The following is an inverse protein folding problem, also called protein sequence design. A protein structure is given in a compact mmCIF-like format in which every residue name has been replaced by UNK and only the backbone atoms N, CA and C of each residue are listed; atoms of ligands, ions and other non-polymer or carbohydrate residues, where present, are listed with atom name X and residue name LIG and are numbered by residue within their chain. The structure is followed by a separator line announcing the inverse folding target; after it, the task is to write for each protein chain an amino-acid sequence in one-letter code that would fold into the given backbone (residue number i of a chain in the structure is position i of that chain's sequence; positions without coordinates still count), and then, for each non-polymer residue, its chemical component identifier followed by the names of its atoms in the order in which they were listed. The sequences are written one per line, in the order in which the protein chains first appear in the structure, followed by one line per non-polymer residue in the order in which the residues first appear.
data_IF_544170013177
#
_entry.id   IF_544170013177
#
_cell.length_a   1.000
_cell.length_b   1.000
_cell.length_c   1.000
_cell.angle_alpha   90.00
_cell.angle_beta   90.00
_cell.angle_gamma   90.00
#
_symmetry.space_group_name_H-M   'P 1'
#
loop_
_entity.id
_entity.type
_entity.pdbx_description
1 polymer ?
#
# COMPACT_ATOMS: atom_id res chain seq x y z
N UNK A 1 -1.28 11.80 -12.29
CA UNK A 1 0.03 10.86 -11.41
C UNK A 1 -0.65 9.83 -10.58
N UNK A 2 -0.77 9.15 -10.15
CA UNK A 2 -1.38 8.00 -9.24
C UNK A 2 -0.65 8.16 -8.21
N UNK A 3 -0.62 7.78 -6.74
CA UNK A 3 0.57 8.20 -5.68
C UNK A 3 -0.14 7.37 -4.75
N UNK A 4 0.86 6.14 -4.34
CA UNK A 4 0.85 5.27 -2.95
C UNK A 4 1.71 5.61 -2.08
N UNK A 5 1.30 6.05 -0.63
CA UNK A 5 1.93 5.85 0.46
C UNK A 5 2.23 4.78 0.88
N UNK A 6 3.35 4.09 0.79
CA UNK A 6 3.49 2.61 1.45
C UNK A 6 3.66 2.35 3.25
N UNK A 7 3.86 1.04 3.68
CA UNK A 7 4.47 0.84 5.09
C UNK A 7 3.17 1.61 6.14
N UNK A 8 2.23 2.18 5.81
CA UNK A 8 1.57 2.96 7.27
C UNK A 8 1.42 2.00 8.45
N UNK A 9 2.22 2.27 9.47
CA UNK A 9 1.89 1.86 10.62
C UNK A 9 0.96 2.28 11.94
N UNK A 10 1.46 3.44 11.67
CA UNK A 10 0.89 4.27 13.65
C UNK A 10 -0.60 4.95 13.18
N UNK A 11 -1.70 4.75 13.84
CA UNK A 11 -2.93 5.39 13.73
C UNK A 11 -3.13 6.63 13.65
N UNK A 12 -2.53 7.53 14.93
CA UNK A 12 -2.23 8.95 14.56
C UNK A 12 -1.55 9.46 13.27
N UNK A 13 -1.03 8.71 12.70
CA UNK A 13 0.07 9.05 11.26
C UNK A 13 -1.03 8.63 10.05
N UNK A 14 -1.85 7.43 10.24
CA UNK A 14 -2.86 6.95 9.47
C UNK A 14 -3.60 8.32 8.71
N UNK A 15 -4.42 9.13 10.00
CA UNK A 15 -5.20 9.99 9.90
C UNK A 15 -4.57 11.31 8.96
N UNK A 16 -3.73 11.39 9.34
CA UNK A 16 -2.90 12.85 8.82
C UNK A 16 -2.26 12.66 7.59
N UNK A 17 -2.07 11.30 6.95
CA UNK A 17 -1.04 11.48 5.71
C UNK A 17 -2.89 11.10 4.26
N UNK A 18 -3.69 10.34 5.80
CA UNK A 18 -5.08 10.42 4.62
C UNK A 18 -5.38 11.74 4.46
N UNK A 19 -5.66 12.64 4.82
CA UNK A 19 -5.93 14.07 5.19
C UNK A 19 -4.92 14.59 3.86
N UNK A 20 -4.14 14.08 3.51
CA UNK A 20 -3.01 14.56 1.97
C UNK A 20 -3.68 13.98 0.88
N UNK A 21 -4.80 13.12 1.05
CA UNK A 21 -5.75 12.23 -0.37
C UNK A 21 -4.80 11.49 -1.17
N UNK A 22 -3.74 10.54 -0.87
CA UNK A 22 -2.73 9.99 -1.68
C UNK A 22 -4.17 8.79 -2.42
N UNK A 23 -3.77 8.63 -3.82
CA UNK A 23 -4.93 7.77 -4.39
C UNK A 23 -4.91 6.28 -3.34
N UNK A 24 -3.53 5.97 -3.13
CA UNK A 24 -3.61 4.61 -2.37
C UNK A 24 -2.78 4.49 -0.84
N UNK A 25 -3.07 3.64 -0.17
CA UNK A 25 -2.55 3.61 1.09
C UNK A 25 -1.83 2.42 1.48
N UNK A 26 -1.17 2.05 1.42
CA UNK A 26 -0.11 0.58 1.44
C UNK A 26 0.30 0.05 3.51
N UNK A 27 -0.51 -1.45 3.21
CA UNK A 27 -0.27 -2.10 4.82
C UNK A 27 0.72 -2.89 4.50
N UNK A 28 1.54 -3.06 5.59
CA UNK A 28 2.58 -4.83 5.45
C UNK A 28 2.27 -5.49 6.26
N UNK A 29 1.57 -6.48 5.92
CA UNK A 29 1.26 -7.71 6.13
C UNK A 29 2.63 -9.24 6.54
N UNK A 30 3.70 -8.36 6.50
CA UNK A 30 4.71 -9.31 6.44
C UNK A 30 5.70 -9.47 7.48
N UNK A 31 5.49 -10.89 8.77
CA UNK A 31 6.13 -10.43 9.99
C UNK A 31 7.59 -9.60 10.45
N UNK A 32 8.41 -9.96 9.28
CA UNK A 32 9.77 -9.40 9.09
C UNK A 32 9.80 -8.43 9.30
N UNK A 33 8.71 -7.12 8.30
CA UNK A 33 8.99 -6.11 8.31
C UNK A 33 8.95 -5.07 9.63
N UNK A 34 9.39 -4.20 9.55
CA UNK A 34 9.73 -3.07 11.11
C UNK A 34 8.15 -2.62 11.10
N UNK A 35 7.94 -2.19 9.69
CA UNK A 35 6.34 -1.92 9.73
C UNK A 35 4.89 -2.99 9.55
N UNK A 36 5.26 -3.91 10.14
CA UNK A 36 3.96 -5.12 9.86
C UNK A 36 3.33 -4.13 10.91
N UNK A 37 1.80 -4.69 10.56
CA UNK A 37 0.55 -3.81 11.06
C UNK A 37 0.07 -5.07 11.56
N UNK A 38 0.05 -6.61 11.73
CA UNK A 38 -1.20 -7.40 11.64
C UNK A 38 -1.68 -7.32 13.19
N UNK A 39 -0.94 -7.04 13.64
CA UNK A 39 -1.18 -7.02 15.10
C UNK A 39 -1.74 -5.81 15.98
N UNK A 40 -1.30 -4.73 15.36
CA UNK A 40 -1.89 -3.14 15.47
C UNK A 40 -2.89 -2.28 14.98
N UNK A 41 -3.03 -3.10 13.44
CA UNK A 41 -4.06 -2.66 12.50
C UNK A 41 -5.62 -2.55 13.04
N UNK A 42 -6.39 -1.74 13.16
CA UNK A 42 -7.76 -2.39 13.53
C UNK A 42 -8.48 -1.61 12.05
N UNK A 43 -9.33 -3.28 11.72
CA UNK A 43 -10.14 -2.91 10.13
C UNK A 43 -11.30 -2.09 10.75
N UNK A 44 -11.97 -1.62 11.95
CA UNK A 44 -12.89 -0.73 12.01
C UNK A 44 -12.37 1.21 11.43
N UNK A 45 -10.63 1.18 11.63
CA UNK A 45 -10.16 2.22 10.89
C UNK A 45 -10.03 2.44 9.69
N UNK A 46 -9.43 1.06 8.96
CA UNK A 46 -9.60 1.03 7.54
C UNK A 46 -11.07 1.38 6.90
N UNK A 47 -12.11 0.90 7.50
CA UNK A 47 -13.25 1.14 7.25
C UNK A 47 -13.51 2.65 6.53
N UNK A 48 -13.30 3.19 8.11
CA UNK A 48 -13.54 4.67 8.28
C UNK A 48 -12.72 5.89 7.21
N UNK A 49 -11.59 5.25 6.62
CA UNK A 49 -10.98 5.67 5.44
C UNK A 49 -11.49 6.77 4.44
N UNK A 50 -11.00 8.04 4.18
CA UNK A 50 -11.90 8.58 3.15
C UNK A 50 -12.06 7.87 2.03
N UNK A 51 -13.52 8.29 1.44
CA UNK A 51 -13.94 7.76 0.27
C UNK A 51 -13.36 7.97 -1.09
N UNK A 52 -12.19 7.24 -1.66
CA UNK A 52 -11.44 7.45 -2.61
C UNK A 52 -10.00 7.20 -2.67
N UNK A 53 -9.59 6.86 -1.18
CA UNK A 53 -8.38 6.35 -1.19
C UNK A 53 -8.18 4.76 -1.23
N UNK A 54 -7.56 3.77 -1.95
CA UNK A 54 -7.58 2.20 -2.16
C UNK A 54 -6.99 2.03 -0.70
N UNK A 55 -7.11 0.79 -0.30
CA UNK A 55 -6.17 0.30 0.62
C UNK A 55 -5.83 -0.91 -0.16
N UNK A 56 -4.15 -1.41 0.11
CA UNK A 56 -3.54 -2.00 -0.30
C UNK A 56 -2.62 -2.71 0.89
N UNK A 57 -2.93 -4.08 0.63
CA UNK A 57 -1.92 -5.18 1.66
C UNK A 57 -1.06 -5.65 0.66
N UNK A 58 0.61 -5.52 1.29
CA UNK A 58 1.35 -5.83 1.26
C UNK A 58 1.84 -7.46 2.06
N UNK A 59 1.97 -8.35 1.06
CA UNK A 59 2.06 -9.19 1.22
C UNK A 59 3.81 -10.49 0.37
N UNK A 60 4.51 -11.15 1.55
CA UNK A 60 5.65 -11.47 1.21
C UNK A 60 5.85 -13.19 0.87
N UNK A 61 5.57 -14.08 0.27
CA UNK A 61 5.53 -14.93 0.29
C UNK A 61 4.57 -15.77 1.06
N UNK A 62 3.23 -15.37 0.92
CA UNK A 62 1.92 -15.65 2.44
C UNK A 62 1.20 -16.60 1.78
N UNK A 63 0.61 -18.02 2.30
CA UNK A 63 -0.08 -18.79 1.61
C UNK A 63 -0.98 -18.05 1.48
N UNK A 64 -2.16 -18.36 0.44
CA UNK A 64 -2.94 -17.46 -0.32
C UNK A 64 -4.17 -17.50 0.40
N UNK A 65 -4.44 -18.84 1.26
CA UNK A 65 -5.39 -18.88 1.82
C UNK A 65 -5.81 -17.34 3.48
N UNK A 66 -4.21 -17.43 3.80
CA UNK A 66 -3.93 -16.11 4.51
C UNK A 66 -4.68 -15.10 3.83
N UNK A 67 -3.75 -14.88 2.76
CA UNK A 67 -4.36 -13.55 1.71
C UNK A 67 -5.34 -13.14 2.07
N UNK A 68 -6.37 -14.48 1.44
CA UNK A 68 -8.02 -14.25 1.88
C UNK A 68 -8.35 -14.06 2.75
N UNK A 69 -8.10 -14.39 3.77
CA UNK A 69 -8.76 -14.37 5.40
C UNK A 69 -8.20 -13.08 5.68
N UNK A 70 -6.93 -12.29 5.28
CA UNK A 70 -6.66 -10.60 5.87
C UNK A 70 -7.25 -9.92 4.92
N UNK A 71 -7.18 -9.85 3.35
CA UNK A 71 -8.00 -9.01 2.45
C UNK A 71 -9.76 -8.76 2.59
N UNK A 72 -10.25 -9.69 3.51
CA UNK A 72 -11.79 -9.69 3.42
C UNK A 72 -11.86 -9.30 5.16
N UNK A 73 -10.99 -9.65 5.93
CA UNK A 73 -11.17 -8.91 7.57
C UNK A 73 -10.61 -7.64 7.51
N UNK A 74 -9.47 -7.31 6.61
CA UNK A 74 -8.98 -5.21 6.60
C UNK A 74 -10.23 -4.74 5.06
N UNK A 75 -11.24 -5.52 4.78
CA UNK A 75 -11.52 -5.09 3.75
C UNK A 75 -10.68 -4.49 2.36
N UNK A 76 -9.43 -4.82 2.12
CA UNK A 76 -8.58 -4.66 0.99
C UNK A 76 -9.25 -4.29 0.08
N UNK A 77 -8.71 -3.42 -1.38
CA UNK A 77 -8.97 -2.71 -2.58
C UNK A 77 -8.04 -3.90 -3.63
N UNK A 78 -6.82 -3.72 -2.98
CA UNK A 78 -5.83 -4.54 -3.63
C UNK A 78 -4.63 -5.31 -2.23
N UNK A 79 -4.28 -6.21 -3.62
CA UNK A 79 -3.04 -7.49 -2.57
C UNK A 79 -1.99 -7.23 -3.88
N UNK A 80 -1.07 -7.02 -3.36
CA UNK A 80 0.64 -6.57 -3.68
C UNK A 80 1.26 -7.47 -3.01
N UNK A 81 2.13 -8.50 -3.77
CA UNK A 81 3.01 -9.49 -3.64
C UNK A 81 4.63 -8.65 -4.23
N UNK A 82 4.86 -9.05 -3.10
CA UNK A 82 6.39 -8.57 -3.19
C UNK A 82 7.15 -9.49 -2.81
N UNK A 83 6.85 -11.03 -2.70
CA UNK A 83 7.73 -12.04 -2.52
C UNK A 83 8.63 -12.54 -4.06
N UNK A 84 8.60 -13.67 -3.91
CA UNK A 84 8.93 -15.22 -5.18
C UNK A 84 7.46 -15.76 -5.40
N UNK A 85 5.95 -14.90 -5.22
CA UNK A 85 5.02 -15.89 -5.71
C UNK A 85 4.82 -15.38 -7.29
N UNK A 86 4.94 -17.24 -7.58
CA UNK A 86 4.92 -17.49 -9.04
C UNK A 86 3.52 -16.59 -9.92
N UNK A 87 3.57 -17.02 -11.33
CA UNK A 87 2.37 -16.26 -12.33
C UNK A 87 1.60 -17.69 -12.06
N UNK A 88 1.57 -18.64 -11.36
CA UNK A 88 0.40 -19.84 -11.32
C UNK A 88 -0.21 -19.39 -9.91
N UNK A 89 0.74 -19.04 -8.54
CA UNK A 89 0.08 -18.03 -7.56
C UNK A 89 -0.83 -17.07 -8.07
N UNK A 90 -0.30 -15.80 -8.77
CA UNK A 90 -1.24 -15.10 -9.04
C UNK A 90 -2.73 -15.18 -9.62
N UNK A 91 -2.69 -16.28 -10.90
CA UNK A 91 -3.75 -16.35 -11.28
C UNK A 91 -4.41 -17.03 -10.21
N UNK A 92 -4.21 -18.03 -9.77
CA UNK A 92 -4.83 -18.31 -8.33
C UNK A 92 -5.38 -17.39 -7.67
N UNK A 93 -4.84 -16.23 -7.20
CA UNK A 93 -5.09 -15.12 -6.18
C UNK A 93 -6.02 -14.42 -7.16
N UNK A 94 -6.04 -14.34 -8.67
CA UNK A 94 -7.05 -13.63 -9.50
C UNK A 94 -8.07 -14.79 -9.68
N UNK A 95 -8.24 -15.36 -9.83
CA UNK A 95 -9.42 -16.91 -9.68
C UNK A 95 -9.91 -16.66 -8.28
N UNK A 96 -9.77 -16.34 -7.51
CA UNK A 96 -10.23 -16.13 -6.06
C UNK A 96 -10.97 -15.01 -5.60
N UNK A 97 -10.64 -13.67 -6.69
CA UNK A 97 -11.62 -12.84 -7.06
C UNK A 97 -10.87 -11.44 -6.38
N UNK A 98 -9.38 -11.72 -5.88
CA UNK A 98 -8.42 -10.85 -5.61
C UNK A 98 -7.70 -9.76 -6.32
N UNK A 99 -7.59 -8.82 -6.48
CA UNK A 99 -6.92 -7.55 -7.38
C UNK A 99 -5.60 -7.37 -7.21
N UNK A 100 -4.64 -7.92 -7.71
CA UNK A 100 -3.03 -8.02 -7.07
C UNK A 100 -2.49 -7.04 -8.40
N UNK A 101 -1.23 -7.03 -7.45
CA UNK A 101 -0.07 -5.88 -8.02
C UNK A 101 0.95 -6.75 -7.54
N UNK A 102 1.96 -7.36 -8.68
CA UNK A 102 2.73 -7.96 -8.57
C UNK A 102 4.23 -6.98 -8.32
N UNK A 103 4.80 -6.86 -7.37
CA UNK A 103 6.41 -6.11 -7.95
C UNK A 103 7.11 -7.22 -8.30
N UNK A 104 7.90 -5.90 -8.88
CA UNK A 104 8.82 -6.58 -9.64
C UNK A 104 10.52 -6.17 -9.43
N UNK A 105 11.53 -6.94 -9.29
CA UNK A 105 12.99 -5.72 -8.92
C UNK A 105 13.24 -5.44 -9.93
N UNK A 106 12.73 -5.38 -11.41
CA UNK A 106 13.30 -4.74 -12.66
C UNK A 106 12.68 -4.48 -13.52
N UNK A 107 11.85 -3.62 -14.03
CA UNK A 107 10.82 -3.41 -14.65
C UNK A 107 10.97 -1.85 -15.05
N UNK A 108 10.70 -1.51 -17.08
CA UNK A 108 10.71 -0.92 -17.12
C UNK A 108 9.36 -0.19 -18.55
N UNK A 109 8.88 0.68 -18.11
CA UNK A 109 7.55 0.85 -19.24
C UNK A 109 7.57 2.47 -19.53
N UNK A 110 7.31 2.56 -20.93
CA UNK A 110 7.76 3.74 -21.28
C UNK A 110 6.55 4.76 -21.00
N UNK A 111 5.54 4.16 -20.39
CA UNK A 111 4.54 4.81 -19.30
C UNK A 111 4.40 4.86 -18.38
N UNK A 112 4.99 5.89 -17.57
CA UNK A 112 4.89 5.82 -15.79
C UNK A 112 3.45 6.41 -15.58
N UNK A 113 2.62 5.24 -14.93
CA UNK A 113 1.32 5.83 -14.04
C UNK A 113 1.54 6.39 -12.42
N UNK A 114 2.42 6.61 -11.63
CA UNK A 114 2.13 6.46 -10.61
C UNK A 114 3.48 6.05 -10.55
N UNK A 115 3.27 6.28 -8.92
CA UNK A 115 4.63 6.62 -7.72
C UNK A 115 4.58 5.50 -5.96
N UNK A 116 5.25 5.43 -6.17
CA UNK A 116 4.93 3.57 -4.70
C UNK A 116 6.13 4.94 -3.72
N UNK A 117 6.05 5.44 -2.99
CA UNK A 117 6.69 6.03 -1.77
C UNK A 117 6.45 5.29 -0.56
N UNK A 118 7.56 5.18 -0.28
CA UNK A 118 7.98 4.49 1.55
C UNK A 118 8.88 5.05 2.33
N UNK A 119 9.90 4.36 2.48
CA UNK A 119 10.68 4.81 3.05
C UNK A 119 11.47 6.31 3.47
N UNK A 120 11.51 6.87 2.29
CA UNK A 120 11.78 8.01 1.81
C UNK A 120 11.05 9.07 2.61
N UNK A 121 9.99 9.02 2.69
CA UNK A 121 9.11 9.60 3.42
C UNK A 121 8.65 9.49 5.35
N UNK A 122 9.92 9.03 5.99
CA UNK A 122 9.22 8.12 7.17
C UNK A 122 10.27 8.86 8.34
N UNK A 123 9.62 9.69 9.22
CA UNK A 123 10.77 10.05 10.39
C UNK A 123 10.90 9.35 11.27
N UNK A 124 10.14 7.72 11.11
CA UNK A 124 10.26 6.28 11.89
C UNK A 124 10.33 5.35 11.09
N UNK A 125 10.30 3.78 11.15
CA UNK A 125 9.80 3.31 10.10
C UNK A 125 8.40 2.64 10.71
N UNK A 126 7.19 2.55 9.27
CA UNK A 126 5.91 3.18 9.66
C UNK A 126 5.14 4.19 10.26
N UNK A 127 6.17 5.44 10.17
CA UNK A 127 5.81 6.87 11.17
C UNK A 127 6.21 7.77 9.20
N UNK A 128 5.59 8.04 9.11
CA UNK A 128 5.56 8.87 8.01
C UNK A 128 5.96 10.22 8.64
N UNK A 129 6.48 11.40 8.17
CA UNK A 129 6.50 12.87 8.23
C UNK A 129 5.68 13.49 7.24
N UNK A 130 4.57 14.35 7.81
CA UNK A 130 3.59 14.57 6.94
C UNK A 130 4.05 15.92 6.33
N UNK A 131 4.85 16.56 6.90
CA UNK A 131 5.36 18.00 6.33
C UNK A 131 6.04 17.91 5.24
N UNK A 132 6.98 16.34 5.22
CA UNK A 132 7.95 16.40 3.52
C UNK A 132 6.59 15.35 2.68
N UNK A 133 5.64 14.82 3.47
CA UNK A 133 4.53 13.97 2.38
C UNK A 133 4.06 15.13 1.56
N UNK A 134 3.46 16.23 2.63
CA UNK A 134 2.58 16.88 2.00
C UNK A 134 3.58 17.90 0.79
N UNK A 135 4.64 18.33 1.10
CA UNK A 135 5.53 18.81 0.00
C UNK A 135 5.67 18.17 -1.17
N UNK A 136 6.24 17.12 -1.27
CA UNK A 136 6.01 15.89 -2.47
C UNK A 136 4.94 15.96 -3.14
N UNK A 137 3.93 15.65 -2.58
CA UNK A 137 2.81 15.78 -2.73
C UNK A 137 2.21 16.97 -3.49
N UNK A 138 2.40 18.31 -3.06
CA UNK A 138 2.28 19.27 -3.75
C UNK A 138 2.97 19.85 -5.32
N UNK A 139 4.18 18.84 -4.94
CA UNK A 139 5.04 19.04 -6.16
C UNK A 139 4.56 18.07 -7.79
N UNK A 140 4.01 16.55 -7.01
CA UNK A 140 3.63 15.86 -8.57
C UNK A 140 2.58 16.36 -8.77
N UNK A 141 1.68 16.91 -7.69
CA UNK A 141 0.31 17.49 -8.74
C UNK A 141 0.41 18.68 -9.25
N UNK A 142 1.51 19.43 -8.82
CA UNK A 142 1.49 20.81 -9.38
C UNK A 142 2.42 20.57 -10.96
N UNK A 143 2.83 19.32 -11.29
CA UNK A 143 3.97 19.29 -12.02
C UNK A 143 2.84 19.19 -13.55
N UNK A 144 3.39 20.23 -14.42
CA UNK A 144 2.45 19.95 -15.77
C UNK A 144 2.72 18.45 -16.11
N UNK A 145 1.56 18.03 -17.04
CA UNK A 145 1.40 16.92 -17.56
C UNK A 145 2.46 17.41 -19.09
N UNK A 146 3.44 16.34 -19.06
CA UNK A 146 4.53 16.87 -19.80
C UNK A 146 3.62 16.04 -21.34
#
# INVERSE_FOLDING_TARGET
MQIKICGMREAGNLWAIADLSPDFLGFIFYKKSSRYVGDTLDPEQLRSLPQGICKVGVFVDEPLENVQIINCKYTLDYVQLHGHETPAYCEQAKARGLRIIKALLAFQHPQLLGFDLNSQLEAAPGLKDVATTRQLLARLHDEPAA
#
